data_IF_368477646734
#
_entry.id   IF_368477646734
#
_cell.length_a   1.000
_cell.length_b   1.000
_cell.length_c   1.000
_cell.angle_alpha   90.00
_cell.angle_beta   90.00
_cell.angle_gamma   90.00
#
_symmetry.space_group_name_H-M   'P 1'
#
loop_
_entity.id
_entity.type
_entity.pdbx_description
1 polymer ?
#
# COMPACT_ATOMS: atom_id res chain seq x y z
N UNK A 1 21.24 -11.91 -20.29
CA UNK A 1 19.58 -11.80 -20.00
C UNK A 1 19.15 -11.67 -19.24
N UNK A 2 18.60 -10.60 -18.79
CA UNK A 2 18.40 -10.64 -17.16
C UNK A 2 17.15 -11.27 -16.75
N UNK A 3 17.55 -11.77 -15.21
CA UNK A 3 16.75 -12.53 -14.84
C UNK A 3 15.13 -11.83 -14.87
N UNK A 4 14.24 -12.01 -15.55
CA UNK A 4 13.24 -11.83 -14.75
C UNK A 4 12.57 -12.11 -13.31
N UNK A 5 12.51 -11.05 -13.06
CA UNK A 5 11.93 -10.99 -11.18
C UNK A 5 10.62 -11.61 -11.51
N UNK A 6 10.43 -13.23 -11.73
CA UNK A 6 9.11 -13.42 -11.73
C UNK A 6 8.03 -13.78 -10.52
N UNK A 7 8.64 -13.05 -9.60
CA UNK A 7 7.91 -12.52 -8.10
C UNK A 7 6.46 -11.72 -8.49
N UNK A 8 5.13 -12.16 -8.02
CA UNK A 8 4.09 -11.52 -7.97
C UNK A 8 3.87 -10.72 -6.83
N UNK A 9 4.91 -11.01 -6.08
CA UNK A 9 4.62 -9.65 -5.16
C UNK A 9 4.84 -8.78 -5.04
N UNK A 10 4.68 -7.95 -3.78
CA UNK A 10 4.39 -6.31 -3.84
C UNK A 10 6.07 -5.97 -3.21
N UNK A 11 6.16 -4.35 -3.81
CA UNK A 11 7.66 -3.77 -3.41
C UNK A 11 7.40 -3.79 -1.72
N UNK A 12 8.57 -3.95 -0.92
CA UNK A 12 8.81 -3.69 0.38
C UNK A 12 8.86 -2.36 0.98
N UNK A 13 9.29 -1.41 0.15
CA UNK A 13 9.33 0.19 0.75
C UNK A 13 9.30 0.65 -0.57
N UNK A 14 9.61 1.88 -0.67
CA UNK A 14 9.54 2.85 -1.43
C UNK A 14 10.31 4.28 -1.01
N UNK A 15 11.06 5.19 -2.26
CA UNK A 15 11.22 6.54 -2.11
C UNK A 15 10.16 6.98 -2.74
N UNK A 16 9.03 8.40 -2.23
CA UNK A 16 8.56 9.49 -2.82
C UNK A 16 9.07 10.31 -2.98
N UNK A 17 9.23 10.75 -4.48
CA UNK A 17 9.85 12.24 -4.63
C UNK A 17 8.73 12.99 -4.86
N UNK A 18 8.36 14.42 -4.13
CA UNK A 18 7.27 15.20 -4.36
C UNK A 18 7.46 16.27 -4.94
N UNK A 19 7.41 16.54 -6.20
CA UNK A 19 7.12 18.16 -7.03
C UNK A 19 5.77 18.92 -7.34
N UNK A 20 5.43 20.28 -7.25
CA UNK A 20 4.27 21.00 -7.47
C UNK A 20 3.66 20.18 -8.25
N UNK A 21 3.70 19.89 -9.37
CA UNK A 21 3.11 18.84 -10.21
C UNK A 21 3.22 17.70 -10.58
N UNK A 22 4.43 16.43 -9.91
CA UNK A 22 3.91 14.96 -10.16
C UNK A 22 4.63 14.74 -8.88
N UNK A 23 4.28 13.66 -8.92
CA UNK A 23 4.85 12.39 -7.41
C UNK A 23 5.61 11.20 -8.69
N UNK A 24 6.68 10.91 -8.34
CA UNK A 24 7.72 9.81 -8.39
C UNK A 24 7.85 8.66 -7.40
N UNK A 25 7.39 7.70 -7.51
CA UNK A 25 7.04 6.65 -6.28
C UNK A 25 8.26 5.38 -7.11
N UNK A 26 9.28 5.37 -6.62
CA UNK A 26 10.18 4.38 -6.85
C UNK A 26 10.70 2.78 -5.43
N UNK A 27 10.45 2.05 -6.49
CA UNK A 27 10.59 0.83 -5.94
C UNK A 27 12.02 0.62 -5.06
N UNK A 28 12.19 0.31 -3.27
CA UNK A 28 13.10 -0.27 -2.62
C UNK A 28 13.14 -1.23 -1.94
N UNK A 29 14.37 -1.85 -1.40
CA UNK A 29 14.47 -2.83 -0.24
C UNK A 29 14.23 -2.05 0.85
N UNK A 30 14.55 -3.03 1.92
CA UNK A 30 14.30 -2.20 3.41
C UNK A 30 15.73 -1.92 3.69
N UNK A 31 16.82 -1.93 2.95
CA UNK A 31 17.81 -1.50 3.24
C UNK A 31 18.14 -0.18 2.62
N UNK A 32 17.21 0.26 1.40
CA UNK A 32 17.13 1.28 0.48
C UNK A 32 17.64 1.67 -0.48
N UNK A 33 17.93 0.18 -1.33
CA UNK A 33 18.36 0.02 -2.08
C UNK A 33 17.46 0.05 -3.50
N UNK A 34 17.75 0.03 -4.28
CA UNK A 34 16.65 0.30 -5.67
C UNK A 34 16.27 -1.48 -6.31
N UNK A 35 15.45 -1.82 -6.34
CA UNK A 35 14.62 -3.11 -6.60
C UNK A 35 14.00 -3.12 -8.17
N UNK A 36 14.33 -1.64 -8.80
CA UNK A 36 13.37 -2.04 -9.92
C UNK A 36 14.20 -0.99 -11.06
N UNK A 37 14.28 -0.96 -12.41
CA UNK A 37 14.35 0.11 -13.32
C UNK A 37 13.48 0.64 -13.16
N UNK A 38 12.24 0.49 -13.07
CA UNK A 38 10.91 1.13 -13.21
C UNK A 38 10.25 2.34 -11.86
N UNK A 39 9.48 3.13 -11.83
CA UNK A 39 8.95 4.17 -11.15
C UNK A 39 7.47 4.41 -11.53
N UNK A 40 6.57 4.32 -10.39
CA UNK A 40 5.46 5.03 -10.64
C UNK A 40 5.10 6.76 -10.56
N UNK A 41 5.21 7.51 -12.12
CA UNK A 41 4.78 8.76 -12.26
C UNK A 41 3.46 8.93 -11.69
N UNK A 42 3.35 10.18 -10.91
CA UNK A 42 1.52 10.76 -11.09
C UNK A 42 1.40 11.83 -11.04
N UNK A 43 1.09 12.57 -12.22
CA UNK A 43 0.83 13.15 -12.97
C UNK A 43 -0.26 14.33 -11.78
N UNK A 44 0.27 15.08 -11.08
CA UNK A 44 -1.12 15.85 -10.02
C UNK A 44 -1.91 16.79 -11.07
N UNK A 45 -1.93 17.34 -11.98
CA UNK A 45 -2.66 17.87 -12.94
C UNK A 45 -4.08 17.34 -13.12
N UNK A 46 -3.36 16.65 -13.83
CA UNK A 46 -4.43 15.33 -14.71
C UNK A 46 -4.86 14.18 -13.92
N UNK A 47 -4.26 13.97 -13.19
CA UNK A 47 -4.15 12.56 -12.46
C UNK A 47 -4.08 11.23 -12.99
N UNK A 48 -2.99 11.36 -14.11
CA UNK A 48 -2.90 10.61 -15.19
C UNK A 48 -1.65 9.76 -14.20
N UNK A 49 -1.22 8.00 -14.49
CA UNK A 49 -0.32 6.98 -13.89
C UNK A 49 0.20 6.77 -14.81
N UNK A 50 1.43 6.65 -14.51
CA UNK A 50 2.11 6.07 -15.73
C UNK A 50 3.32 5.29 -15.32
N UNK A 51 3.71 3.56 -15.40
CA UNK A 51 4.79 3.31 -15.32
C UNK A 51 6.23 3.31 -15.88
N UNK A 52 7.33 4.55 -15.93
CA UNK A 52 8.14 4.65 -16.11
C UNK A 52 9.43 3.70 -16.14
N UNK A 53 10.44 4.15 -17.47
CA UNK A 53 11.84 3.58 -16.82
C UNK A 53 12.90 4.56 -16.51
N UNK A 54 13.72 4.18 -15.87
CA UNK A 54 14.49 5.69 -15.00
C UNK A 54 15.68 5.28 -16.45
N UNK A 55 15.64 4.58 -17.14
CA UNK A 55 16.50 4.94 -18.26
C UNK A 55 16.20 6.02 -19.42
N UNK A 56 15.00 5.63 -19.61
CA UNK A 56 14.36 6.67 -20.46
C UNK A 56 14.24 8.17 -19.92
N UNK A 57 13.98 8.09 -18.01
CA UNK A 57 13.31 9.06 -18.07
C UNK A 57 13.94 9.10 -16.58
N UNK A 58 14.93 9.48 -16.39
CA UNK A 58 15.56 10.16 -15.04
C UNK A 58 14.50 10.84 -13.75
N UNK A 59 14.64 10.46 -12.93
CA UNK A 59 13.77 10.83 -11.77
C UNK A 59 14.12 12.44 -11.47
N UNK A 60 13.86 13.67 -11.41
CA UNK A 60 14.07 14.98 -10.92
C UNK A 60 14.36 14.96 -9.35
N UNK A 61 15.41 14.24 -8.64
CA UNK A 61 15.42 13.84 -7.68
C UNK A 61 15.92 15.16 -6.71
N UNK A 62 16.47 15.91 -7.38
CA UNK A 62 17.35 17.80 -6.67
C UNK A 62 16.44 18.62 -6.66
N UNK A 63 14.99 18.32 -7.60
CA UNK A 63 14.22 19.64 -6.74
C UNK A 63 12.82 19.13 -6.04
N UNK A 64 12.88 17.72 -5.81
CA UNK A 64 12.17 16.70 -4.88
C UNK A 64 12.14 16.92 -3.52
N UNK A 65 10.91 16.96 -2.64
CA UNK A 65 11.13 16.25 -1.53
C UNK A 65 10.75 15.17 -1.03
N UNK A 66 11.96 14.28 -0.59
CA UNK A 66 12.30 12.83 -0.44
C UNK A 66 11.07 12.53 0.57
N UNK A 67 10.07 11.55 0.77
CA UNK A 67 9.78 11.09 1.53
C UNK A 67 10.02 9.04 1.60
N UNK A 68 10.69 8.51 2.84
CA UNK A 68 10.36 7.26 2.48
C UNK A 68 8.85 6.60 2.88
N UNK A 69 8.51 5.58 2.68
CA UNK A 69 7.29 5.22 2.33
C UNK A 69 7.12 3.75 2.62
N UNK A 70 6.26 3.26 3.10
CA UNK A 70 6.21 1.72 3.65
C UNK A 70 4.86 1.31 2.64
N UNK A 71 4.30 1.84 1.76
CA UNK A 71 3.76 1.38 1.05
C UNK A 71 2.23 2.47 0.62
N UNK A 72 1.69 2.04 -0.56
CA UNK A 72 0.82 3.07 -1.17
C UNK A 72 -0.86 2.51 -0.41
N UNK A 73 -1.42 2.97 0.39
CA UNK A 73 -2.31 2.73 1.34
C UNK A 73 -3.84 2.76 -0.01
N UNK A 74 -3.21 4.32 -1.18
CA UNK A 74 -4.46 4.38 -2.02
C UNK A 74 -4.73 5.59 -2.47
N UNK A 75 -5.30 5.52 -3.58
CA UNK A 75 -5.61 7.21 -3.85
C UNK A 75 -7.14 7.03 -3.69
N UNK A 76 -7.68 8.54 -3.60
CA UNK A 76 -9.23 8.82 -3.27
C UNK A 76 -9.50 10.45 -4.09
N UNK A 77 -10.83 10.07 -4.41
CA UNK A 77 -11.00 11.76 -5.58
C UNK A 77 -12.15 12.22 -4.18
N UNK A 78 -11.98 13.37 -4.04
CA UNK A 78 -12.59 14.04 -2.81
C UNK A 78 -13.61 15.59 -3.66
N UNK A 79 -14.34 15.50 -3.51
CA UNK A 79 -15.20 16.82 -4.24
C UNK A 79 -14.59 17.65 -4.86
N UNK A 80 -13.06 18.30 -4.10
CA UNK A 80 -12.46 19.23 -4.67
C UNK A 80 -11.03 19.29 -4.50
N UNK A 81 -10.78 17.40 -4.83
CA UNK A 81 -9.00 17.11 -4.97
C UNK A 81 -9.45 16.08 -5.14
N UNK A 82 -7.75 15.64 -5.76
CA UNK A 82 -7.47 14.01 -5.45
C UNK A 82 -6.31 14.00 -4.71
N UNK A 83 -5.91 13.03 -3.67
CA UNK A 83 -5.64 12.80 -2.98
C UNK A 83 -4.39 11.29 -3.12
N UNK A 84 -3.22 11.34 -2.38
CA UNK A 84 -2.20 9.85 -2.42
C UNK A 84 -2.37 9.83 -1.02
N UNK A 85 -2.95 8.38 -0.70
CA UNK A 85 -2.44 8.16 0.74
C UNK A 85 -1.48 7.11 1.02
N UNK A 86 -0.60 7.41 1.58
CA UNK A 86 0.73 6.76 1.96
C UNK A 86 0.58 5.91 3.02
N UNK A 87 1.28 4.85 3.51
CA UNK A 87 1.76 4.38 4.88
C UNK A 87 3.38 4.72 5.26
N UNK A 88 3.47 5.83 6.09
CA UNK A 88 4.65 6.60 6.57
C UNK A 88 5.63 5.77 7.19
N UNK A 89 4.77 4.91 8.40
CA UNK A 89 5.61 3.95 9.12
C UNK A 89 4.26 2.81 9.00
N UNK A 90 5.20 1.55 9.56
CA UNK A 90 4.82 0.12 9.82
C UNK A 90 5.49 -0.36 10.35
N UNK A 91 4.60 -1.23 12.03
CA UNK A 91 5.42 -1.97 13.05
C UNK A 91 5.63 -3.21 12.49
N UNK A 92 6.59 -4.01 12.67
CA UNK A 92 6.82 -5.28 12.26
C UNK A 92 5.70 -6.23 13.50
N UNK A 93 4.42 -6.98 13.48
CA UNK A 93 3.75 -7.63 14.15
C UNK A 93 5.09 -9.31 14.58
N UNK A 94 4.96 -9.87 13.41
CA UNK A 94 5.71 -10.99 13.24
C UNK A 94 5.95 -11.82 12.02
N UNK A 95 6.76 -12.95 12.57
CA UNK A 95 6.64 -13.66 10.84
C UNK A 95 5.75 -14.85 11.04
N UNK A 96 4.89 -15.24 9.81
CA UNK A 96 4.76 -16.61 9.44
C UNK A 96 4.87 -16.79 8.40
N UNK A 97 5.09 -18.07 7.99
CA UNK A 97 5.56 -18.80 7.01
C UNK A 97 6.64 -18.42 6.61
N UNK A 98 7.51 -18.00 7.09
CA UNK A 98 8.70 -16.64 6.37
C UNK A 98 8.36 -15.57 6.03
N UNK A 99 6.65 -15.09 5.76
CA UNK A 99 6.83 -13.77 5.27
C UNK A 99 6.34 -12.79 6.73
N UNK A 100 6.87 -11.97 6.57
CA UNK A 100 6.44 -10.63 7.27
C UNK A 100 5.00 -10.08 7.48
N UNK A 101 4.84 -9.53 8.47
CA UNK A 101 3.62 -9.22 8.52
C UNK A 101 3.46 -8.03 9.69
N UNK A 102 3.04 -6.64 8.81
CA UNK A 102 3.19 -5.53 9.77
C UNK A 102 1.95 -4.71 9.75
N UNK A 103 2.31 -4.45 10.82
CA UNK A 103 0.97 -3.30 11.53
C UNK A 103 1.24 -1.85 11.01
N UNK A 104 -0.23 -1.16 10.60
CA UNK A 104 0.29 0.16 9.94
C UNK A 104 -0.21 1.39 11.43
N UNK A 105 0.63 2.32 11.31
CA UNK A 105 1.09 2.88 12.39
C UNK A 105 1.17 4.38 12.45
N UNK A 106 1.50 4.82 11.01
CA UNK A 106 1.18 6.12 10.53
C UNK A 106 1.13 6.30 9.15
N UNK A 107 0.10 6.70 8.53
CA UNK A 107 -0.57 7.36 7.27
C UNK A 107 -0.48 8.69 7.48
N UNK A 108 -0.19 9.15 5.70
CA UNK A 108 -0.33 10.78 5.56
C UNK A 108 -1.22 11.08 4.15
N UNK A 109 -1.94 11.88 4.08
CA UNK A 109 -2.92 12.54 2.93
C UNK A 109 -2.23 13.30 2.13
N UNK A 110 -1.72 12.92 0.98
CA UNK A 110 -1.00 14.10 0.52
C UNK A 110 -2.14 14.47 -1.27
N UNK A 111 -2.32 16.43 -0.77
CA UNK A 111 -3.25 16.89 -1.70
C UNK A 111 -2.74 16.39 -3.24
N UNK A 112 -2.77 16.21 -4.49
CA UNK A 112 -2.80 16.62 -5.38
C UNK A 112 -2.34 17.63 -5.99
N UNK A 113 -2.95 18.99 -5.48
CA UNK A 113 -3.05 20.46 -5.86
C UNK A 113 -2.78 20.66 -4.70
N UNK A 114 -1.52 21.98 -4.17
CA UNK A 114 -1.09 22.02 -3.13
C UNK A 114 -2.56 23.98 -2.58
N UNK A 115 -2.57 24.37 -3.96
CA UNK A 115 -3.20 25.62 -4.05
C UNK A 115 -5.07 25.17 -3.46
N UNK A 116 -5.52 26.02 -3.19
CA UNK A 116 -7.12 26.13 -3.03
C UNK A 116 -7.73 27.56 -3.55
N UNK A 117 -6.42 27.95 -4.36
CA UNK A 117 -7.05 29.67 -5.16
C UNK A 117 -8.53 29.47 -5.51
N UNK A 118 -8.71 28.31 -6.23
CA UNK A 118 -9.61 27.98 -7.23
C UNK A 118 -10.70 27.67 -6.68
N UNK A 119 -10.62 27.65 -4.96
CA UNK A 119 -11.92 27.14 -4.16
C UNK A 119 -12.58 28.36 -3.47
N UNK A 120 -13.85 28.52 -3.19
CA UNK A 120 -14.28 29.10 -2.90
C UNK A 120 -14.11 28.60 -0.82
N UNK A 121 -14.13 29.75 0.06
CA UNK A 121 -14.66 29.43 1.08
C UNK A 121 -15.30 28.25 1.90
N UNK A 122 -16.59 28.40 1.26
CA UNK A 122 -17.33 27.13 1.40
C UNK A 122 -16.66 25.84 1.54
N UNK A 123 -16.00 25.42 0.01
CA UNK A 123 -15.58 24.16 -0.89
C UNK A 123 -14.52 24.23 -0.24
N UNK A 124 -13.68 25.18 0.40
CA UNK A 124 -12.06 25.10 1.43
C UNK A 124 -12.54 24.07 3.05
N UNK A 125 -14.00 24.88 3.39
CA UNK A 125 -14.09 24.22 4.22
C UNK A 125 -14.64 22.79 4.15
N UNK A 126 -15.42 22.40 3.32
CA UNK A 126 -16.13 20.75 3.25
C UNK A 126 -15.14 20.43 2.81
N UNK A 127 -13.94 20.62 1.94
CA UNK A 127 -12.87 20.06 1.54
C UNK A 127 -12.20 19.58 3.12
N UNK A 128 -11.88 20.12 3.78
CA UNK A 128 -10.87 20.18 4.90
C UNK A 128 -12.18 18.91 6.09
N UNK A 129 -13.42 19.70 5.88
CA UNK A 129 -14.15 18.02 6.93
C UNK A 129 -13.78 16.88 5.89
N UNK A 130 -13.71 16.84 4.64
CA UNK A 130 -13.51 15.16 4.16
C UNK A 130 -12.39 14.83 4.14
N UNK A 131 -11.36 15.80 4.83
CA UNK A 131 -9.96 15.15 4.75
C UNK A 131 -9.79 14.42 5.82
N UNK A 132 -10.33 15.16 7.02
CA UNK A 132 -10.54 15.21 8.68
C UNK A 132 -11.12 13.99 9.08
N UNK A 133 -12.37 13.43 8.23
CA UNK A 133 -13.56 12.37 8.22
C UNK A 133 -12.10 10.88 7.81
N UNK A 134 -11.78 11.37 6.71
CA UNK A 134 -10.84 9.87 5.97
C UNK A 134 -9.72 9.89 7.31
N UNK A 135 -8.74 10.99 7.82
CA UNK A 135 -7.69 10.90 8.86
C UNK A 135 -8.59 9.95 9.70
N UNK A 136 -9.68 10.58 10.28
CA UNK A 136 -10.23 9.55 11.69
C UNK A 136 -10.23 8.11 11.36
N UNK A 137 -10.47 8.36 10.03
CA UNK A 137 -10.93 6.56 10.09
C UNK A 137 -9.28 6.18 10.01
N UNK A 138 -8.56 6.46 9.14
CA UNK A 138 -7.13 6.22 9.02
C UNK A 138 -6.09 6.09 10.38
N UNK A 139 -6.29 7.07 11.07
CA UNK A 139 -6.37 7.04 12.73
C UNK A 139 -6.67 5.93 13.69
N UNK A 140 -7.61 4.78 13.02
CA UNK A 140 -8.19 3.83 14.18
C UNK A 140 -6.86 2.62 13.54
N UNK A 141 -6.71 2.29 14.57
CA UNK A 141 -5.78 1.02 14.56
C UNK A 141 -6.16 -0.24 14.39
N UNK A 142 -5.47 -1.09 13.58
CA UNK A 142 -5.96 -2.64 13.44
C UNK A 142 -5.77 -2.43 11.96
N UNK A 143 -4.60 -1.86 10.95
CA UNK A 143 -4.70 -1.99 9.59
C UNK A 143 -3.39 -2.87 9.61
N UNK A 144 -3.62 -3.85 8.66
CA UNK A 144 -1.95 -4.83 8.85
C UNK A 144 -2.18 -5.63 7.03
N UNK A 145 -0.82 -5.32 7.05
CA UNK A 145 -0.44 -6.23 5.59
C UNK A 145 0.95 -7.19 5.49
N UNK A 146 0.58 -8.04 4.44
CA UNK A 146 2.31 -8.48 4.60
C UNK A 146 2.55 -8.33 2.63
N UNK A 147 3.89 -8.12 2.59
CA UNK A 147 4.18 -7.48 1.12
C UNK A 147 4.23 -9.36 0.58
N UNK A 148 4.04 -10.52 1.15
CA UNK A 148 4.40 -11.85 0.41
C UNK A 148 3.62 -12.48 0.83
N UNK A 149 2.35 -12.29 1.80
CA UNK A 149 1.22 -13.14 2.67
C UNK A 149 0.37 -12.44 2.68
N UNK A 150 -1.02 -13.83 1.86
CA UNK A 150 -1.97 -13.23 1.84
C UNK A 150 -2.63 -13.25 2.86
N UNK A 151 -2.76 -11.81 3.54
CA UNK A 151 -4.19 -11.89 5.52
C UNK A 151 -4.85 -12.14 4.66
N UNK A 152 -5.92 -12.14 3.67
CA UNK A 152 -7.40 -12.15 3.80
C UNK A 152 -7.59 -13.22 3.54
N UNK A 153 -6.89 -14.86 3.05
CA UNK A 153 -7.57 -15.75 3.28
C UNK A 153 -7.15 -16.67 4.38
N UNK A 154 -7.88 -17.73 4.70
CA UNK A 154 -7.64 -18.57 5.94
C UNK A 154 -6.23 -19.50 5.53
N UNK A 155 -5.29 -19.70 6.63
CA UNK A 155 -4.23 -20.67 6.36
C UNK A 155 -4.82 -22.04 4.99
N UNK A 156 -5.68 -22.49 5.87
CA UNK A 156 -7.09 -23.58 4.76
C UNK A 156 -7.23 -23.54 3.86
N UNK A 157 -7.70 -22.25 3.83
CA UNK A 157 -7.95 -22.19 2.33
C UNK A 157 -6.89 -21.91 1.21
N UNK A 158 -6.05 -21.49 1.76
CA UNK A 158 -4.70 -21.19 1.01
C UNK A 158 -4.05 -22.78 0.68
N UNK A 159 -3.95 -23.38 1.60
CA UNK A 159 -3.26 -24.71 1.34
C UNK A 159 -4.40 -25.54 0.37
N UNK A 160 -5.41 -25.37 0.34
CA UNK A 160 -6.94 -26.26 -0.63
C UNK A 160 -6.47 -25.72 -1.88
N UNK A 161 -6.25 -23.83 -1.92
CA UNK A 161 -6.75 -23.47 -3.31
C UNK A 161 -5.61 -22.23 -3.72
N UNK A 162 -4.45 -21.70 -2.84
CA UNK A 162 -3.14 -21.90 -3.86
C UNK A 162 -2.67 -22.46 -4.97
N UNK A 163 -2.94 -22.64 -5.96
CA UNK A 163 -2.12 -23.61 -6.85
C UNK A 163 -1.30 -22.98 -7.06
N UNK A 164 0.14 -23.00 -8.17
CA UNK A 164 1.08 -22.47 -8.72
C UNK A 164 0.29 -21.23 -9.31
N UNK A 165 -0.59 -21.07 -10.32
CA UNK A 165 -0.61 -20.22 -11.20
C UNK A 165 -1.47 -19.04 -10.10
N UNK A 166 -2.08 -19.80 -9.75
CA UNK A 166 -3.02 -18.55 -8.18
C UNK A 166 -1.73 -17.83 -7.73
N UNK A 167 -0.56 -18.44 -7.56
CA UNK A 167 0.44 -17.55 -6.55
C UNK A 167 0.98 -16.78 -7.74
N UNK A 168 0.87 -17.00 -8.96
CA UNK A 168 1.48 -16.16 -10.09
C UNK A 168 0.97 -14.71 -10.07
N UNK A 169 -0.53 -14.97 -9.76
CA UNK A 169 -1.27 -13.30 -9.69
C UNK A 169 -0.91 -13.00 -8.76
N UNK A 170 -1.16 -11.06 -9.28
CA UNK A 170 -0.70 -10.48 -8.33
C UNK A 170 -1.65 -10.34 -6.83
N UNK A 171 -1.05 -10.09 -5.92
CA UNK A 171 -1.49 -10.39 -4.53
C UNK A 171 -2.81 -9.78 -4.20
N UNK A 172 -3.41 -8.44 -4.95
CA UNK A 172 -4.47 -7.55 -4.84
C UNK A 172 -5.41 -8.54 -5.61
N UNK A 173 -5.06 -9.52 -6.81
CA UNK A 173 -6.32 -9.80 -7.79
C UNK A 173 -6.90 -11.01 -6.53
N UNK A 174 -5.68 -11.56 -6.19
CA UNK A 174 -5.84 -13.25 -5.30
C UNK A 174 -6.58 -12.78 -4.60
N UNK A 175 -6.02 -11.92 -3.29
CA UNK A 175 -6.91 -11.18 -2.28
C UNK A 175 -8.35 -11.61 -2.31
N UNK A 176 -8.78 -12.09 -0.86
CA UNK A 176 -10.29 -12.15 -0.52
C UNK A 176 -10.98 -10.78 -0.67
N UNK A 177 -11.90 -10.29 -1.54
CA UNK A 177 -12.25 -9.06 -1.72
C UNK A 177 -12.73 -8.68 -0.65
N UNK A 178 -13.41 -9.51 0.15
CA UNK A 178 -14.72 -9.60 1.51
C UNK A 178 -13.35 -8.92 2.45
N UNK A 179 -12.66 -8.89 2.50
CA UNK A 179 -11.27 -8.25 4.02
C UNK A 179 -10.26 -7.70 3.23
N UNK A 180 -9.91 -6.86 2.03
CA UNK A 180 -9.42 -5.96 1.31
C UNK A 180 -9.82 -4.73 1.98
N UNK A 181 -9.31 -3.93 3.05
CA UNK A 181 -9.52 -2.41 3.06
C UNK A 181 -10.08 -1.55 2.07
N UNK A 182 -8.24 -1.66 1.82
CA UNK A 182 -8.13 -0.34 0.69
C UNK A 182 -8.29 -0.82 -0.59
N UNK A 183 -9.69 -1.61 -0.88
CA UNK A 183 -9.48 -2.43 -2.41
C UNK A 183 -10.40 -0.88 -3.26
N UNK A 184 -11.05 -0.58 -2.68
CA UNK A 184 -11.70 0.96 -3.69
C UNK A 184 -10.28 1.40 -3.72
N UNK A 185 -9.62 2.46 -2.58
CA UNK A 185 -8.43 3.34 -2.92
C UNK A 185 -7.36 2.67 -3.89
N UNK A 186 -7.47 1.01 -3.63
CA UNK A 186 -6.18 0.57 -4.39
C UNK A 186 -6.48 0.56 -5.92
N UNK A 187 -8.05 0.47 -6.45
CA UNK A 187 -8.25 0.41 -7.80
C UNK A 187 -7.36 1.12 -8.94
N UNK A 188 -7.28 2.82 -8.74
CA UNK A 188 -6.95 3.08 -10.01
C UNK A 188 -5.41 2.71 -9.92
N UNK A 189 -4.90 1.83 -9.57
CA UNK A 189 -3.87 1.48 -9.36
C UNK A 189 -3.44 0.42 -9.93
N UNK A 190 -4.76 -0.57 -9.89
CA UNK A 190 -4.89 -2.19 -10.01
C UNK A 190 -5.06 -1.83 -11.18
N UNK A 191 -6.08 -0.83 -11.88
CA UNK A 191 -6.43 -1.14 -13.32
C UNK A 191 -5.35 -0.96 -14.34
N UNK A 192 -4.34 -0.45 -14.23
CA UNK A 192 -3.26 -0.01 -15.00
C UNK A 192 -2.25 -1.24 -14.94
N UNK A 193 -1.75 -2.46 -16.29
CA UNK A 193 -0.81 -3.06 -16.67
C UNK A 193 0.20 -2.66 -15.92
N UNK A 194 0.76 -3.57 -14.79
CA UNK A 194 2.39 -3.30 -14.67
C UNK A 194 2.75 -2.52 -13.29
N UNK A 195 1.05 -1.98 -12.61
CA UNK A 195 0.99 -1.30 -11.33
C UNK A 195 1.06 -2.29 -9.94
N UNK A 196 0.90 -3.54 -10.28
CA UNK A 196 0.08 -4.78 -9.96
C UNK A 196 1.03 -4.84 -8.62
N UNK A 197 2.53 -4.68 -8.84
CA UNK A 197 3.49 -4.68 -7.34
C UNK A 197 3.43 -3.47 -6.51
N UNK A 198 2.91 -2.57 -6.66
CA UNK A 198 2.79 -1.20 -6.12
C UNK A 198 1.40 -1.16 -5.17
N UNK A 199 0.58 -2.61 -5.27
CA UNK A 199 -0.98 -2.44 -4.74
C UNK A 199 -0.66 -3.26 -3.64
N UNK A 200 -0.84 -3.20 -2.25
CA UNK A 200 -0.95 -4.26 -1.35
C UNK A 200 -2.44 -4.15 -0.64
N UNK A 201 -2.99 -5.27 -0.73
CA UNK A 201 -4.12 -5.86 0.14
C UNK A 201 -3.90 -5.44 1.40
N UNK A 202 -4.22 -4.14 2.46
CA UNK A 202 -4.72 -4.24 3.63
C UNK A 202 -5.37 -4.63 4.18
N UNK A 203 -5.73 -5.58 5.24
CA UNK A 203 -6.59 -6.41 6.15
C UNK A 203 -6.94 -5.12 7.00
N UNK A 204 -8.40 -5.12 7.58
CA UNK A 204 -8.61 -4.44 9.24
C UNK A 204 -8.81 -5.31 10.07
N UNK A 205 -8.34 -5.06 11.17
CA UNK A 205 -8.78 -6.10 12.24
C UNK A 205 -7.53 -6.15 13.45
N UNK A 206 -7.52 -7.72 13.24
CA UNK A 206 -6.20 -7.82 14.49
C UNK A 206 -5.11 -8.99 14.21
N UNK A 207 -3.97 -8.74 13.99
CA UNK A 207 -2.89 -9.50 13.95
C UNK A 207 -2.12 -9.90 15.19
N UNK A 208 -2.07 -11.26 15.84
CA UNK A 208 -0.99 -11.10 17.40
C UNK A 208 -0.12 -12.21 16.89
N UNK A 209 1.10 -11.91 17.12
CA UNK A 209 2.25 -13.38 17.21
C UNK A 209 3.16 -13.47 18.02
N UNK A 210 3.31 -14.28 18.84
CA UNK A 210 4.12 -14.71 20.08
C UNK A 210 4.68 -15.85 20.18
N UNK A 211 6.22 -15.63 20.20
CA UNK A 211 6.97 -17.04 20.63
C UNK A 211 6.20 -17.44 22.26
N UNK A 212 5.79 -18.89 22.26
CA UNK A 212 5.37 -19.59 23.83
C UNK A 212 6.16 -20.39 23.75
N UNK A 213 6.06 -20.95 24.87
CA UNK A 213 7.41 -21.90 25.58
C UNK A 213 6.34 -22.65 26.55
N UNK A 214 6.00 -23.84 26.56
CA UNK A 214 5.56 -24.89 27.11
C UNK A 214 6.08 -26.55 27.06
N UNK A 215 6.33 -26.96 28.69
CA UNK A 215 6.89 -27.77 28.70
C UNK A 215 8.05 -27.95 28.05
N UNK A 216 9.16 -27.52 28.17
CA UNK A 216 10.22 -27.09 27.05
C UNK A 216 10.64 -27.04 25.89
N UNK A 217 8.99 -27.09 25.23
CA UNK A 217 9.13 -27.04 23.46
C UNK A 217 8.43 -25.23 23.42
N UNK A 218 9.28 -24.87 22.08
CA UNK A 218 8.92 -23.27 21.85
C UNK A 218 8.28 -23.53 20.51
N UNK A 219 6.86 -23.43 20.91
CA UNK A 219 6.27 -22.95 19.36
C UNK A 219 5.98 -21.63 19.20
N UNK A 220 5.23 -21.21 18.09
CA UNK A 220 4.63 -19.81 18.02
C UNK A 220 3.13 -19.96 17.88
N UNK A 221 2.34 -19.53 18.70
CA UNK A 221 1.19 -18.73 18.30
C UNK A 221 0.36 -17.13 17.76
N UNK A 222 -0.11 -17.67 17.17
CA UNK A 222 -0.72 -16.55 16.09
C UNK A 222 -2.32 -16.56 15.83
N UNK A 223 -2.52 -15.46 16.16
CA UNK A 223 -4.10 -15.22 15.61
C UNK A 223 -4.09 -14.17 14.81
N UNK A 224 -5.30 -14.07 14.46
CA UNK A 224 -5.53 -13.48 13.37
C UNK A 224 -6.92 -13.10 12.99
N UNK A 225 -7.79 -11.94 13.03
CA UNK A 225 -8.95 -11.51 12.96
C UNK A 225 -9.28 -10.81 12.17
N UNK A 226 -10.41 -10.67 11.00
CA UNK A 226 -10.51 -9.67 10.13
C UNK A 226 -12.06 -9.60 10.15
N UNK A 227 -11.96 -8.04 9.83
CA UNK A 227 -13.05 -7.47 9.71
C UNK A 227 -13.96 -7.51 8.18
N UNK A 228 -14.75 -7.78 7.83
CA UNK A 228 -15.53 -7.49 6.11
C UNK A 228 -15.72 -6.61 6.08
N UNK A 229 -15.39 -5.74 4.87
CA UNK A 229 -15.52 -4.36 4.03
C UNK A 229 -17.19 -4.37 3.86
N UNK A 230 -17.79 -5.34 3.78
CA UNK A 230 -19.19 -5.32 3.81
C UNK A 230 -20.35 -5.29 4.85
N UNK A 231 -21.40 -4.25 5.12
CA UNK A 231 -21.61 -4.18 6.32
C UNK A 231 -20.73 -3.72 7.48
N UNK A 232 -19.84 -2.79 7.17
CA UNK A 232 -19.04 -2.09 8.50
C UNK A 232 -19.39 -0.56 9.21
#
# INVERSE_FOLDING_TARGET
>A
MAAKDLSADVYERFHLYSLPDKFYIEPRDKIGAVVSNSYLEIDRISGELKLKSVADAPIPTFQAELTQIYGIFGLTRLAFGDYLIVIKKADLVGVLNGAEIYHVTQTEIIPFNKTTLHLTEKQVWHNKNFVDMIQLVLATTGFYYSTKFDLTHSLQWLSENATPNFRQLPMMERANPRFVWNRHLASPLSAIPGLAKYTLPIMHGFVGIRNCLVHGNNFKLALISRRSIHRA
#
